data_IF_729513139947
#
_entry.id   IF_729513139947
#
_cell.length_a   1.000
_cell.length_b   1.000
_cell.length_c   1.000
_cell.angle_alpha   90.00
_cell.angle_beta   90.00
_cell.angle_gamma   90.00
#
_symmetry.space_group_name_H-M   'P 1'
#
loop_
_entity.id
_entity.type
_entity.pdbx_description
1 polymer ?
#
# COMPACT_ATOMS: atom_id res chain seq x y z
N UNK A 1 36.58 44.68 21.13
CA UNK A 1 35.34 44.14 21.40
C UNK A 1 34.72 42.50 21.12
N UNK A 2 34.82 41.81 21.23
CA UNK A 2 34.65 40.33 19.73
C UNK A 2 33.16 39.94 21.13
N UNK A 3 32.33 39.71 19.58
CA UNK A 3 31.39 39.44 20.50
C UNK A 3 31.31 37.53 21.80
N UNK A 4 31.05 37.84 22.71
CA UNK A 4 31.14 36.75 23.93
C UNK A 4 30.10 35.72 23.24
N UNK A 5 29.06 36.14 22.97
CA UNK A 5 27.57 35.41 22.88
C UNK A 5 27.35 34.05 22.14
N UNK A 6 28.51 34.28 20.62
CA UNK A 6 28.14 32.74 20.18
C UNK A 6 28.40 31.67 20.48
N UNK A 7 30.29 31.66 21.16
CA UNK A 7 30.40 30.29 21.62
C UNK A 7 30.00 29.74 22.95
N UNK A 8 29.51 30.55 23.77
CA UNK A 8 27.90 29.63 24.40
C UNK A 8 26.89 28.90 23.83
N UNK A 9 26.55 29.78 22.60
CA UNK A 9 25.41 28.77 21.87
C UNK A 9 25.63 27.53 21.27
N UNK A 10 27.39 27.74 20.26
CA UNK A 10 27.42 26.60 19.35
C UNK A 10 28.29 25.67 20.57
N UNK A 11 28.30 25.78 21.91
CA UNK A 11 28.95 24.90 22.93
C UNK A 11 27.28 23.99 23.57
N UNK A 12 26.39 24.80 23.53
CA UNK A 12 25.49 24.16 23.74
C UNK A 12 25.13 22.99 22.83
N UNK A 13 25.21 23.74 21.95
CA UNK A 13 24.19 22.54 20.62
C UNK A 13 25.06 21.28 20.40
N UNK A 14 26.49 21.35 21.06
CA UNK A 14 27.27 19.84 20.63
C UNK A 14 27.24 19.31 22.29
N UNK A 15 26.11 19.54 23.31
CA UNK A 15 25.88 18.22 24.09
C UNK A 15 25.28 17.06 23.95
N UNK A 16 25.61 16.10 24.35
CA UNK A 16 25.31 14.55 23.75
C UNK A 16 24.02 14.78 24.31
N UNK A 17 23.39 15.17 25.00
CA UNK A 17 22.06 14.88 25.25
C UNK A 17 20.74 15.26 24.07
N UNK A 18 20.77 16.94 23.80
CA UNK A 18 21.00 17.13 22.04
C UNK A 18 20.75 16.53 21.35
N UNK A 19 22.31 16.01 21.16
CA UNK A 19 22.25 15.25 19.70
C UNK A 19 21.64 14.33 19.97
N UNK A 20 21.49 13.39 21.23
CA UNK A 20 20.74 12.10 20.92
C UNK A 20 19.42 12.33 20.69
N UNK A 21 18.35 13.82 21.29
CA UNK A 21 17.32 14.03 20.97
C UNK A 21 16.89 14.62 19.63
N UNK A 22 17.68 14.70 18.65
CA UNK A 22 17.97 15.25 17.22
C UNK A 22 17.75 13.78 16.67
N UNK A 23 18.76 12.77 16.70
CA UNK A 23 18.35 11.63 16.29
C UNK A 23 16.73 11.04 16.49
N UNK A 24 16.61 11.11 17.55
CA UNK A 24 14.77 10.23 17.87
C UNK A 24 14.07 11.05 17.24
N UNK A 25 14.29 12.41 16.81
CA UNK A 25 13.38 12.97 16.58
C UNK A 25 13.06 12.73 14.57
N UNK A 26 15.13 12.25 14.71
CA UNK A 26 15.27 12.33 13.03
C UNK A 26 14.75 10.52 12.64
N UNK A 27 14.91 9.79 13.64
CA UNK A 27 14.00 8.26 13.64
C UNK A 27 12.83 8.51 13.47
N UNK A 28 11.75 9.43 14.29
CA UNK A 28 10.42 9.34 14.53
C UNK A 28 9.77 10.40 13.28
N UNK A 29 10.93 10.80 12.50
CA UNK A 29 10.32 11.39 11.69
C UNK A 29 10.23 10.63 10.28
N UNK A 30 11.45 9.78 10.00
CA UNK A 30 11.60 8.74 9.35
C UNK A 30 10.76 7.75 9.14
N UNK A 31 10.08 7.04 10.89
CA UNK A 31 9.16 6.61 10.78
C UNK A 31 7.91 6.86 10.23
N UNK A 32 7.50 8.06 10.98
CA UNK A 32 6.41 9.01 10.37
C UNK A 32 5.64 8.39 8.54
N UNK A 33 6.91 9.07 8.35
CA UNK A 33 7.12 9.08 6.50
C UNK A 33 6.72 7.83 5.98
N UNK A 34 7.14 6.94 6.45
CA UNK A 34 6.98 5.16 6.16
C UNK A 34 6.06 4.61 6.26
N UNK A 35 4.91 4.92 7.67
CA UNK A 35 4.10 4.45 8.23
C UNK A 35 2.69 5.30 7.57
N UNK A 36 2.91 6.88 7.13
CA UNK A 36 2.00 7.35 6.47
C UNK A 36 1.47 6.83 5.19
N UNK A 37 2.61 6.98 4.20
CA UNK A 37 3.08 6.29 3.43
C UNK A 37 1.76 4.76 2.73
N UNK A 38 2.63 3.77 3.60
CA UNK A 38 2.31 2.69 3.71
C UNK A 38 0.67 2.90 4.23
N UNK A 39 0.25 3.80 5.01
CA UNK A 39 -1.32 3.48 5.72
C UNK A 39 -2.08 4.49 4.09
N UNK A 40 -1.85 4.90 3.42
CA UNK A 40 -2.60 5.21 2.03
C UNK A 40 -2.44 4.58 1.06
N UNK A 41 -1.43 4.03 0.74
CA UNK A 41 -0.98 2.89 -0.81
C UNK A 41 -1.75 1.71 -0.22
N UNK A 42 -1.54 1.25 1.06
CA UNK A 42 -2.06 0.04 1.29
C UNK A 42 -3.40 -0.12 2.55
N UNK A 43 -3.60 0.40 3.62
CA UNK A 43 -3.95 0.55 4.43
C UNK A 43 -5.56 0.70 4.37
N UNK A 44 -5.73 1.71 2.83
CA UNK A 44 -7.47 1.69 2.84
C UNK A 44 -7.59 0.20 1.73
N UNK A 45 -6.64 -0.16 0.96
CA UNK A 45 -6.46 -1.56 0.52
C UNK A 45 -7.23 -2.56 1.19
N UNK A 46 -6.66 -2.87 2.55
CA UNK A 46 -6.73 -3.59 3.70
C UNK A 46 -8.54 -3.23 4.73
N UNK A 47 -8.85 -1.95 4.51
CA UNK A 47 -10.38 -1.56 4.85
C UNK A 47 -10.94 -2.28 3.81
N UNK A 48 -11.32 -1.80 2.73
CA UNK A 48 -12.05 -1.50 1.60
C UNK A 48 -12.27 -3.79 1.38
N UNK A 49 -11.43 -4.75 1.06
CA UNK A 49 -10.93 -5.81 1.07
C UNK A 49 -11.36 -6.75 2.25
N UNK A 50 -11.16 -6.40 2.91
CA UNK A 50 -11.52 -6.76 4.46
C UNK A 50 -13.62 -6.67 4.54
N UNK A 51 -13.76 -5.45 4.05
CA UNK A 51 -15.53 -5.31 3.75
C UNK A 51 -15.97 -6.32 2.65
N UNK A 52 -15.25 -6.46 1.40
CA UNK A 52 -15.43 -7.56 0.58
C UNK A 52 -14.70 -8.81 0.57
N UNK A 53 -14.60 -9.64 2.14
CA UNK A 53 -14.57 -10.96 2.14
C UNK A 53 -13.63 -10.98 1.69
N UNK A 54 -11.94 -10.44 1.35
CA UNK A 54 -10.92 -10.87 0.91
C UNK A 54 -9.98 -11.96 1.62
N UNK A 55 -9.22 -12.47 1.14
CA UNK A 55 -8.19 -13.40 1.56
C UNK A 55 -7.48 -12.34 2.33
N UNK A 56 -6.97 -12.66 3.74
CA UNK A 56 -5.79 -11.90 4.17
C UNK A 56 -6.01 -10.43 3.95
N UNK A 57 -6.51 -10.02 3.87
CA UNK A 57 -6.65 -8.12 3.47
C UNK A 57 -5.77 -7.28 4.08
N UNK A 58 -5.41 -7.82 5.34
CA UNK A 58 -4.39 -6.70 6.20
C UNK A 58 -2.83 -6.86 5.83
N UNK A 59 -2.22 -7.90 5.05
CA UNK A 59 -1.06 -8.58 5.19
C UNK A 59 -0.39 -7.40 4.41
N UNK A 60 -0.91 -7.53 3.41
CA UNK A 60 -0.09 -6.15 2.30
C UNK A 60 0.34 -5.07 3.37
N UNK A 61 -0.64 -4.18 3.89
CA UNK A 61 -0.74 -3.07 4.73
C UNK A 61 0.40 -3.39 5.88
N UNK A 62 0.30 -4.74 6.75
CA UNK A 62 1.32 -5.26 7.82
C UNK A 62 2.61 -4.99 7.17
N UNK A 63 2.92 -5.77 6.32
CA UNK A 63 4.40 -5.75 5.30
C UNK A 63 4.93 -4.58 5.17
N UNK A 64 4.12 -3.80 4.20
CA UNK A 64 4.56 -2.39 3.59
C UNK A 64 4.79 -1.74 4.96
N UNK A 65 4.01 -1.50 5.69
CA UNK A 65 3.90 -1.15 7.10
C UNK A 65 5.42 -0.97 7.77
N UNK A 66 5.85 -2.34 7.93
CA UNK A 66 6.80 -2.84 9.05
C UNK A 66 8.46 -2.36 7.81
N UNK A 67 8.65 -2.65 6.67
CA UNK A 67 9.25 -2.69 5.67
C UNK A 67 9.61 -1.08 5.81
N UNK A 68 8.43 0.20 5.00
CA UNK A 68 8.50 1.03 4.86
C UNK A 68 9.14 2.33 5.97
N UNK A 69 8.37 1.53 7.15
CA UNK A 69 8.71 2.16 9.11
C UNK A 69 10.01 1.72 8.62
N UNK A 70 11.33 0.75 8.51
CA UNK A 70 12.28 0.51 9.20
C UNK A 70 13.00 1.35 8.18
N UNK A 71 12.62 1.20 6.92
CA UNK A 71 14.09 1.77 5.72
C UNK A 71 13.62 3.50 5.98
N UNK A 72 12.70 4.09 6.07
CA UNK A 72 12.37 5.26 6.22
C UNK A 72 12.94 5.80 7.73
N UNK A 73 13.55 4.82 8.65
CA UNK A 73 13.59 5.58 9.96
C UNK A 73 14.91 4.97 9.39
N UNK A 74 15.79 4.16 9.17
CA UNK A 74 16.56 4.38 9.36
C UNK A 74 17.51 5.15 8.24
N UNK A 75 16.80 5.58 7.26
CA UNK A 75 17.04 7.43 6.56
C UNK A 75 17.02 8.54 7.42
N UNK A 76 15.60 8.78 8.16
CA UNK A 76 15.80 9.83 8.77
C UNK A 76 16.86 9.82 10.07
N UNK A 77 17.32 8.69 11.09
CA UNK A 77 17.99 8.56 11.53
C UNK A 77 19.44 8.85 10.88
N UNK A 78 20.00 8.70 10.17
CA UNK A 78 21.13 8.67 9.42
C UNK A 78 20.85 10.06 8.75
N UNK A 79 20.09 10.77 8.48
CA UNK A 79 20.48 12.38 7.90
C UNK A 79 20.64 13.11 9.12
N UNK A 80 19.52 12.59 10.51
CA UNK A 80 19.74 13.56 11.59
C UNK A 80 21.27 13.34 12.08
N UNK A 81 22.05 11.90 11.94
CA UNK A 81 22.92 11.85 12.71
C UNK A 81 24.54 12.92 12.12
N UNK A 82 24.42 12.42 10.68
CA UNK A 82 25.65 13.18 9.80
C UNK A 82 25.35 14.77 9.53
N UNK A 83 23.82 15.64 9.14
CA UNK A 83 23.46 16.71 9.72
C UNK A 83 23.96 17.51 8.71
N UNK A 84 24.30 16.70 7.26
CA UNK A 84 24.47 17.16 5.65
C UNK A 84 23.34 17.42 5.20
N UNK A 85 22.92 18.47 4.74
CA UNK A 85 21.47 18.82 4.11
C UNK A 85 21.88 17.81 3.06
N UNK A 86 23.27 18.04 2.22
CA UNK A 86 23.12 17.57 0.48
C UNK A 86 22.92 15.91 0.61
N UNK A 87 23.32 14.78 1.90
CA UNK A 87 22.95 13.98 1.97
C UNK A 87 21.55 13.42 2.44
N UNK A 88 20.67 14.45 2.46
CA UNK A 88 19.09 14.02 3.02
C UNK A 88 18.54 13.43 1.76
N UNK A 89 18.78 13.94 0.21
CA UNK A 89 18.11 13.44 -0.88
C UNK A 89 18.67 12.27 -0.87
N UNK A 90 20.05 12.04 -1.07
CA UNK A 90 20.54 11.04 -1.83
C UNK A 90 20.12 9.74 -0.54
N UNK A 91 19.99 9.98 1.02
CA UNK A 91 19.23 9.12 1.27
C UNK A 91 17.63 8.16 1.38
N UNK A 92 17.13 9.67 1.48
CA UNK A 92 15.19 9.60 0.71
C UNK A 92 15.48 9.21 -0.76
N UNK A 93 16.09 9.30 -1.39
CA UNK A 93 16.15 8.33 -3.01
C UNK A 93 16.51 7.10 -3.02
N UNK A 94 17.06 6.54 -2.14
CA UNK A 94 17.54 5.28 -1.78
C UNK A 94 15.96 4.78 -1.05
N UNK A 95 15.17 5.76 -0.15
CA UNK A 95 13.93 5.02 -0.07
C UNK A 95 13.21 4.96 -0.91
N UNK A 96 13.12 6.20 -1.73
CA UNK A 96 12.23 6.30 -3.11
C UNK A 96 12.19 4.63 -3.78
N UNK A 97 13.19 4.58 -3.98
CA UNK A 97 13.68 2.85 -4.50
C UNK A 97 13.16 1.85 -3.93
N UNK A 98 13.30 2.12 -2.93
CA UNK A 98 12.71 0.69 -1.97
C UNK A 98 11.13 0.52 -2.04
N UNK A 99 10.36 1.70 -1.93
CA UNK A 99 9.00 1.70 -1.44
C UNK A 99 7.96 1.86 -3.07
N UNK A 100 8.81 2.44 -4.04
CA UNK A 100 8.43 2.05 -5.64
C UNK A 100 8.78 0.38 -5.87
N UNK A 101 9.71 0.02 -5.37
CA UNK A 101 9.95 -1.46 -5.84
C UNK A 101 9.02 -2.00 -5.14
N UNK A 102 8.21 -2.04 -3.39
CA UNK A 102 7.29 -2.70 -2.67
C UNK A 102 6.14 -2.31 -3.54
N UNK A 103 5.56 -1.17 -4.05
CA UNK A 103 4.45 -0.95 -4.10
C UNK A 103 4.23 -1.95 -5.35
N UNK A 104 5.21 -2.56 -6.66
CA UNK A 104 4.94 -2.78 -7.73
C UNK A 104 5.12 -4.54 -6.49
N UNK A 105 6.16 -5.04 -6.51
CA UNK A 105 6.58 -6.40 -5.56
C UNK A 105 5.67 -6.96 -4.76
N UNK A 106 4.96 -6.16 -4.23
CA UNK A 106 4.29 -6.61 -2.71
C UNK A 106 3.02 -7.10 -3.19
N UNK A 107 2.01 -6.74 -4.40
CA UNK A 107 0.74 -6.95 -4.67
C UNK A 107 0.97 -8.40 -5.81
N UNK A 108 2.14 -8.10 -6.38
CA UNK A 108 2.49 -9.14 -7.36
C UNK A 108 3.54 -10.05 -7.18
N UNK A 109 4.10 -10.19 -6.41
CA UNK A 109 5.24 -11.07 -6.55
C UNK A 109 5.42 -11.61 -4.77
N UNK A 110 5.43 -10.91 -3.55
CA UNK A 110 5.11 -11.17 -2.23
C UNK A 110 4.34 -11.69 -1.60
N UNK A 111 2.91 -11.09 -2.11
CA UNK A 111 1.53 -11.49 -1.41
C UNK A 111 1.23 -13.23 -1.92
N UNK A 112 1.53 -12.95 -3.17
CA UNK A 112 0.97 -14.50 -3.90
C UNK A 112 1.47 -16.00 -2.97
N UNK A 113 3.14 -15.33 -3.15
CA UNK A 113 3.75 -16.74 -1.97
C UNK A 113 3.62 -16.80 -0.91
N UNK A 114 3.62 -15.90 0.13
CA UNK A 114 2.71 -15.75 1.41
C UNK A 114 1.46 -16.29 1.35
N UNK A 115 0.35 -16.07 0.53
CA UNK A 115 -0.76 -16.50 0.70
C UNK A 115 -0.04 -18.06 0.60
N UNK A 116 0.00 -18.82 -0.69
CA UNK A 116 0.39 -19.70 -1.14
C UNK A 116 1.65 -20.63 0.01
N UNK A 117 2.12 -19.99 0.98
CA UNK A 117 2.29 -20.81 2.16
C UNK A 117 1.53 -20.88 3.18
N UNK A 118 0.86 -19.91 3.66
CA UNK A 118 -0.29 -19.99 4.60
C UNK A 118 -1.35 -20.68 4.57
N UNK A 119 -2.10 -21.09 2.79
CA UNK A 119 -3.55 -21.73 2.40
C UNK A 119 -2.70 -22.17 1.17
N UNK A 120 -2.15 -23.94 1.15
CA UNK A 120 -1.44 -24.17 0.12
C UNK A 120 -2.37 -24.25 -1.12
N UNK A 121 -3.67 -24.86 -0.69
CA UNK A 121 -5.02 -25.09 -1.31
C UNK A 121 -5.20 -23.19 -2.44
N UNK A 122 -5.16 -22.76 -1.72
CA UNK A 122 -5.30 -21.53 -2.31
C UNK A 122 -4.46 -21.16 -3.56
N UNK A 123 -2.72 -21.34 -3.11
CA UNK A 123 -1.72 -21.38 -3.72
C UNK A 123 -1.69 -22.29 -4.90
N UNK A 124 -1.68 -23.47 -5.19
CA UNK A 124 -2.06 -24.42 -6.48
C UNK A 124 -2.70 -23.34 -7.57
N UNK A 125 -4.09 -22.59 -7.30
CA UNK A 125 -4.78 -21.72 -8.13
C UNK A 125 -4.34 -20.32 -8.25
N UNK A 126 -3.16 -20.07 -7.72
CA UNK A 126 -2.62 -18.79 -8.12
C UNK A 126 -1.92 -18.83 -8.83
N UNK A 127 -2.10 -18.32 -10.34
CA UNK A 127 -1.58 -18.03 -11.19
C UNK A 127 -1.36 -16.53 -11.54
N UNK A 128 0.23 -16.33 -10.82
CA UNK A 128 0.84 -14.84 -10.87
C UNK A 128 1.54 -14.86 -11.88
N UNK A 129 1.99 -14.34 -13.05
CA UNK A 129 2.39 -13.90 -14.08
C UNK A 129 3.32 -12.71 -13.85
N UNK A 130 4.11 -12.59 -13.85
CA UNK A 130 5.45 -11.63 -13.97
C UNK A 130 5.91 -10.99 -15.57
N UNK A 131 4.52 -10.00 -15.80
CA UNK A 131 5.39 -9.68 -17.16
C UNK A 131 6.49 -8.37 -17.14
N UNK A 132 7.43 -8.65 -17.29
CA UNK A 132 8.82 -8.16 -16.50
C UNK A 132 8.59 -6.34 -17.59
N UNK A 133 8.40 -6.82 -18.88
CA UNK A 133 8.28 -5.30 -20.09
C UNK A 133 7.25 -4.15 -19.14
N UNK A 134 5.68 -4.79 -19.13
CA UNK A 134 5.05 -3.99 -18.39
C UNK A 134 4.92 -3.52 -17.34
N UNK A 135 5.71 -3.99 -16.23
CA UNK A 135 5.77 -3.97 -15.18
C UNK A 135 7.69 -3.21 -14.64
N UNK A 136 8.16 -3.00 -15.43
CA UNK A 136 9.35 -2.22 -15.44
C UNK A 136 8.69 -0.87 -15.86
N UNK A 137 7.53 -0.43 -16.72
CA UNK A 137 7.11 0.76 -16.94
C UNK A 137 6.37 1.74 -15.86
N UNK A 138 5.53 0.68 -15.11
CA UNK A 138 5.03 1.06 -13.89
C UNK A 138 5.64 1.43 -12.65
N UNK A 139 6.85 0.74 -12.84
CA UNK A 139 7.96 0.49 -11.52
C UNK A 139 8.98 2.16 -12.06
N UNK A 140 8.83 2.77 -13.06
CA UNK A 140 9.80 3.78 -13.64
C UNK A 140 8.60 5.03 -13.07
N UNK A 141 7.28 4.48 -13.42
CA UNK A 141 6.24 5.86 -12.99
C UNK A 141 6.05 5.84 -11.47
N UNK A 142 5.77 5.06 -11.19
CA UNK A 142 6.25 4.70 -9.65
C UNK A 142 7.15 5.57 -8.93
N UNK A 143 8.26 5.08 -9.39
CA UNK A 143 9.15 5.93 -9.17
C UNK A 143 9.53 7.23 -9.24
N UNK A 144 9.42 7.56 -10.46
CA UNK A 144 9.26 9.01 -10.59
C UNK A 144 8.05 9.91 -9.59
N UNK A 145 7.27 8.96 -9.17
CA UNK A 145 5.88 9.95 -8.57
C UNK A 145 6.43 9.71 -6.80
N UNK A 146 7.35 8.74 -6.61
CA UNK A 146 7.69 8.98 -4.99
C UNK A 146 8.82 9.41 -4.77
N UNK A 147 9.55 9.44 -5.70
CA UNK A 147 10.63 10.35 -5.64
C UNK A 147 10.46 11.63 -5.37
N UNK A 148 9.60 12.25 -6.03
CA UNK A 148 9.09 13.52 -5.81
C UNK A 148 8.69 14.13 -4.66
N UNK A 149 8.05 13.19 -3.96
CA UNK A 149 7.23 13.41 -2.81
C UNK A 149 8.47 13.39 -1.63
N UNK A 150 9.30 12.24 -1.91
CA UNK A 150 10.15 12.06 -0.47
C UNK A 150 11.33 12.87 -0.59
N UNK A 151 12.04 13.34 -1.81
CA UNK A 151 12.86 14.03 -1.81
C UNK A 151 12.48 15.51 -1.49
N UNK A 152 11.66 15.99 -1.45
CA UNK A 152 10.85 16.89 -0.65
C UNK A 152 10.79 16.85 1.09
N UNK A 153 10.18 15.75 1.26
CA UNK A 153 9.84 15.62 2.90
C UNK A 153 11.42 15.01 3.11
N UNK A 154 12.83 14.51 2.55
CA UNK A 154 14.23 14.55 3.07
C UNK A 154 14.83 15.97 3.38
N UNK A 155 14.60 16.51 1.97
CA UNK A 155 14.58 18.13 1.74
C UNK A 155 14.65 19.27 3.06
N UNK A 156 12.79 18.51 3.94
CA UNK A 156 12.40 19.51 4.86
C UNK A 156 12.76 18.89 6.24
N UNK A 157 13.35 18.00 5.86
CA UNK A 157 14.02 17.23 7.44
C UNK A 157 14.39 17.89 8.53
N UNK A 158 15.94 18.24 8.12
CA UNK A 158 16.84 19.23 9.08
C UNK A 158 15.63 20.99 9.11
N UNK A 159 15.28 21.13 8.29
CA UNK A 159 14.56 22.82 8.69
C UNK A 159 13.48 22.58 9.62
N UNK A 160 12.74 21.57 9.86
CA UNK A 160 11.52 20.95 10.23
C UNK A 160 11.75 20.32 11.86
N UNK A 161 12.89 19.55 11.70
CA UNK A 161 13.41 19.05 13.03
C UNK A 161 14.26 19.30 13.78
N UNK A 162 15.34 19.89 13.28
CA UNK A 162 15.94 20.96 14.19
C UNK A 162 15.04 21.92 15.11
N UNK A 163 14.06 22.46 14.29
CA UNK A 163 13.62 23.74 15.87
C UNK A 163 13.10 22.95 16.80
N UNK A 164 12.30 21.73 15.93
CA UNK A 164 11.00 21.08 16.78
C UNK A 164 12.26 20.24 18.15
N UNK A 165 13.66 19.97 17.71
CA UNK A 165 13.99 19.62 19.16
C UNK A 165 14.49 20.52 19.95
N UNK A 166 14.52 21.79 19.66
CA UNK A 166 15.22 22.86 20.87
C UNK A 166 13.45 23.36 21.48
N UNK A 167 12.81 23.19 20.45
CA UNK A 167 11.24 23.35 21.37
C UNK A 167 10.44 22.58 22.50
N UNK A 168 10.38 23.91 23.93
CA UNK A 168 9.55 23.78 24.49
C UNK A 168 8.12 23.30 24.73
N UNK A 169 7.52 23.66 23.39
CA UNK A 169 6.17 23.53 23.33
C UNK A 169 6.36 22.03 22.48
N UNK A 170 4.76 21.04 23.24
CA UNK A 170 4.69 19.88 22.40
C UNK A 170 3.94 19.95 21.31
N UNK A 171 2.75 21.12 20.79
CA UNK A 171 3.13 21.42 19.34
C UNK A 171 4.31 21.39 18.39
N UNK A 172 5.66 22.31 18.60
CA UNK A 172 6.40 22.39 17.40
C UNK A 172 7.03 20.90 17.58
N UNK A 173 7.01 20.08 18.43
CA UNK A 173 7.28 18.88 18.48
C UNK A 173 6.64 17.66 17.43
N UNK A 174 5.55 18.13 17.53
CA UNK A 174 4.58 17.00 16.27
C UNK A 174 4.50 17.88 15.24
N UNK A 175 4.45 19.16 14.69
CA UNK A 175 4.22 19.76 13.99
C UNK A 175 5.26 19.04 12.65
N UNK A 176 6.05 18.64 12.66
CA UNK A 176 6.95 18.21 11.60
C UNK A 176 6.49 16.62 11.52
N UNK A 177 5.71 16.14 11.60
CA UNK A 177 5.54 14.44 11.52
C UNK A 177 4.53 14.88 11.16
N UNK A 178 3.40 15.93 11.40
CA UNK A 178 1.86 15.98 10.48
C UNK A 178 2.40 16.93 9.03
N UNK A 179 3.28 17.40 9.35
CA UNK A 179 3.79 17.89 7.85
C UNK A 179 4.19 17.05 6.84
N UNK A 180 4.76 16.25 7.27
CA UNK A 180 5.48 14.70 6.63
C UNK A 180 4.56 13.68 6.33
N UNK A 181 3.58 13.50 7.72
CA UNK A 181 2.44 12.84 7.44
C UNK A 181 1.10 13.17 5.91
N UNK A 182 1.06 14.63 5.78
CA UNK A 182 0.29 14.79 4.89
C UNK A 182 0.58 14.52 3.73
N UNK A 183 2.35 15.41 3.50
CA UNK A 183 2.58 14.69 1.75
C UNK A 183 3.18 13.61 1.62
N UNK A 184 3.18 12.60 2.69
CA UNK A 184 3.18 11.06 2.40
C UNK A 184 1.77 10.67 1.92
N UNK A 185 0.68 10.61 2.88
CA UNK A 185 -0.47 10.57 2.68
C UNK A 185 -1.30 10.35 1.17
N UNK A 186 -1.00 12.02 0.56
CA UNK A 186 -0.82 12.22 -0.86
C UNK A 186 -0.20 11.39 -1.60
N UNK A 187 1.55 11.28 -1.33
CA UNK A 187 1.98 10.43 -2.33
C UNK A 187 1.73 8.63 -2.60
N UNK A 188 1.01 8.42 -1.05
CA UNK A 188 1.04 6.85 -0.90
C UNK A 188 -0.21 6.47 -1.94
N UNK A 189 -1.82 7.85 -1.88
CA UNK A 189 -2.53 7.50 -2.25
C UNK A 189 -2.38 7.64 -3.98
N UNK A 190 -2.00 8.77 -4.53
CA UNK A 190 -1.39 8.49 -5.89
C UNK A 190 -0.78 7.22 -6.62
N UNK A 191 -0.10 6.30 -5.76
CA UNK A 191 0.81 5.66 -5.99
C UNK A 191 -0.25 4.25 -6.01
N UNK A 192 -0.75 4.20 -4.79
CA UNK A 192 -2.16 3.02 -4.63
C UNK A 192 -2.96 3.13 -5.44
N UNK A 193 -3.33 4.24 -6.34
CA UNK A 193 -4.58 4.30 -7.32
C UNK A 193 -3.59 3.70 -8.54
N UNK A 194 -2.55 4.11 -8.74
CA UNK A 194 -1.85 3.61 -10.52
C UNK A 194 -1.77 2.17 -10.34
N UNK A 195 -1.49 1.32 -9.43
CA UNK A 195 -0.99 -0.18 -9.37
C UNK A 195 -1.89 -1.19 -8.15
N UNK A 196 -2.73 -0.70 -7.35
CA UNK A 196 -3.31 -1.43 -6.43
C UNK A 196 -5.00 -1.49 -6.86
N UNK A 197 -5.60 -0.18 -7.33
CA UNK A 197 -6.53 0.19 -7.51
C UNK A 197 -7.06 -0.94 -8.50
N UNK A 198 -6.62 -1.30 -9.89
CA UNK A 198 -7.20 -2.21 -10.83
C UNK A 198 -7.55 -3.57 -10.02
N UNK A 199 -6.54 -4.45 -9.21
CA UNK A 199 -6.48 -5.54 -8.27
C UNK A 199 -7.34 -5.99 -7.68
N UNK A 200 -7.68 -4.15 -6.61
CA UNK A 200 -8.75 -3.87 -5.73
C UNK A 200 -10.05 -3.71 -6.28
N UNK A 201 -10.54 -3.27 -7.25
CA UNK A 201 -11.54 -2.74 -8.35
C UNK A 201 -12.34 -4.63 -8.66
N UNK A 202 -11.48 -5.27 -8.80
CA UNK A 202 -11.76 -6.25 -9.61
C UNK A 202 -12.51 -7.07 -8.34
N UNK A 203 -12.07 -7.22 -7.14
CA UNK A 203 -12.27 -7.95 -5.91
C UNK A 203 -13.68 -7.54 -5.59
N UNK A 204 -13.52 -5.97 -5.64
CA UNK A 204 -14.58 -5.41 -4.68
C UNK A 204 -15.75 -5.27 -5.89
N UNK A 205 -15.82 -5.51 -7.23
CA UNK A 205 -17.22 -5.33 -7.84
C UNK A 205 -17.48 -6.85 -8.13
N UNK A 206 -16.82 -7.64 -8.12
CA UNK A 206 -17.50 -8.95 -8.02
C UNK A 206 -17.91 -9.49 -6.95
N UNK A 207 -17.55 -8.99 -5.69
CA UNK A 207 -17.86 -9.01 -4.35
C UNK A 207 -19.48 -8.31 -4.28
N UNK A 208 -19.81 -7.55 -4.91
CA UNK A 208 -21.04 -6.75 -4.75
C UNK A 208 -21.64 -6.93 -5.80
N UNK A 209 -21.36 -8.02 -6.96
CA UNK A 209 -22.09 -8.83 -7.73
C UNK A 209 -22.78 -9.82 -7.02
N UNK A 210 -21.65 -10.63 -6.28
CA UNK A 210 -22.72 -11.57 -5.79
C UNK A 210 -23.29 -11.48 -4.49
N UNK A 211 -22.89 -9.97 -3.73
CA UNK A 211 -23.77 -9.49 -2.53
C UNK A 211 -25.43 -9.67 -3.10
N UNK A 212 -25.05 -8.52 -4.07
CA UNK A 212 -26.74 -8.39 -4.94
C UNK A 212 -27.66 -9.75 -5.79
N UNK A 213 -26.33 -10.59 -5.97
CA UNK A 213 -27.51 -11.71 -6.66
C UNK A 213 -27.92 -12.73 -5.16
N UNK A 214 -27.55 -12.85 -3.97
CA UNK A 214 -27.90 -13.00 -2.85
C UNK A 214 -28.82 -12.85 -2.14
N UNK A 215 -28.83 -10.96 -2.17
CA UNK A 215 -29.91 -10.48 -1.88
C UNK A 215 -31.41 -10.40 -2.47
N UNK A 216 -31.34 -10.29 -3.66
CA UNK A 216 -32.36 -11.11 -4.50
C UNK A 216 -32.51 -12.27 -4.52
N UNK A 217 -32.22 -12.95 -3.91
CA UNK A 217 -32.21 -14.35 -4.54
C UNK A 217 -34.06 -15.10 -4.29
N UNK A 218 -34.45 -15.69 -5.79
CA UNK A 218 -35.87 -15.77 -5.57
C UNK A 218 -36.97 -14.80 -5.89
N UNK A 219 -36.16 -13.53 -6.32
CA UNK A 219 -36.74 -12.46 -6.97
C UNK A 219 -36.96 -12.23 -8.24
N UNK A 220 -37.99 -11.65 -8.78
CA UNK A 220 -37.36 -11.66 -9.95
C UNK A 220 -37.12 -9.96 -10.41
N UNK A 221 -35.98 -10.08 -10.39
CA UNK A 221 -34.90 -8.88 -11.01
C UNK A 221 -34.89 -8.02 -12.12
N UNK A 222 -35.76 -7.05 -12.34
CA UNK A 222 -35.78 -6.17 -13.39
C UNK A 222 -34.62 -6.62 -14.82
N UNK A 223 -34.65 -6.91 -16.05
CA UNK A 223 -33.63 -7.08 -16.99
C UNK A 223 -32.68 -6.30 -16.98
N UNK A 224 -33.20 -5.17 -17.44
CA UNK A 224 -32.26 -4.10 -17.04
C UNK A 224 -31.35 -4.08 -16.09
N UNK A 225 -31.91 -3.84 -14.68
CA UNK A 225 -30.89 -4.16 -13.18
C UNK A 225 -30.05 -4.99 -13.40
N UNK A 226 -31.02 -6.53 -13.56
CA UNK A 226 -29.74 -7.49 -13.88
C UNK A 226 -28.85 -7.21 -14.69
N UNK A 227 -28.40 -6.87 -16.24
CA UNK A 227 -27.58 -6.47 -16.98
C UNK A 227 -26.64 -5.28 -16.25
N UNK A 228 -27.20 -4.22 -15.27
CA UNK A 228 -26.14 -3.21 -15.19
C UNK A 228 -25.23 -4.07 -13.82
N UNK A 229 -26.12 -5.28 -13.02
CA UNK A 229 -25.56 -6.18 -11.88
C UNK A 229 -24.04 -6.94 -12.28
N UNK A 230 -24.44 -7.05 -14.12
CA UNK A 230 -23.75 -8.45 -14.56
C UNK A 230 -23.78 -9.60 -13.93
N UNK A 231 -25.34 -10.29 -13.54
CA UNK A 231 -25.90 -11.00 -12.96
C UNK A 231 -25.86 -12.39 -14.06
N UNK A 232 -25.45 -12.39 -14.99
CA UNK A 232 -25.16 -13.26 -16.00
C UNK A 232 -24.20 -14.18 -15.60
N UNK A 233 -22.49 -13.47 -15.09
CA UNK A 233 -21.72 -14.00 -15.03
C UNK A 233 -21.81 -15.06 -13.96
N UNK A 234 -22.58 -15.28 -13.01
CA UNK A 234 -22.37 -15.75 -11.58
C UNK A 234 -23.87 -16.81 -12.59
N UNK A 235 -24.21 -17.29 -13.28
CA UNK A 235 -24.86 -18.49 -14.02
C UNK A 235 -24.44 -19.75 -14.03
N UNK A 236 -23.56 -19.63 -14.04
CA UNK A 236 -23.13 -21.21 -13.93
C UNK A 236 -21.82 -21.80 -12.76
N UNK A 237 -22.74 -20.64 -11.72
CA UNK A 237 -22.31 -20.87 -10.06
C UNK A 237 -23.21 -20.73 -9.35
N UNK A 238 -24.27 -20.51 -9.56
CA UNK A 238 -25.60 -19.92 -9.01
C UNK A 238 -26.04 -20.74 -7.67
N UNK A 239 -25.44 -22.10 -7.72
CA UNK A 239 -25.75 -23.13 -7.14
C UNK A 239 -25.38 -23.08 -5.83
N UNK A 240 -24.00 -22.26 -5.53
CA UNK A 240 -22.38 -22.00 -4.66
C UNK A 240 -22.73 -21.03 -4.23
N UNK A 241 -23.32 -19.91 -4.71
CA UNK A 241 -23.39 -18.07 -4.00
C UNK A 241 -23.94 -17.51 -2.94
N UNK A 242 -24.51 -18.42 -2.42
CA UNK A 242 -25.37 -18.19 -1.10
C UNK A 242 -24.21 -18.93 0.23
N UNK A 243 -23.48 -19.61 -0.28
CA UNK A 243 -22.41 -20.29 0.95
C UNK A 243 -21.55 -18.92 1.14
N UNK A 244 -20.74 -18.80 2.64
CA UNK A 244 -19.66 -17.91 2.93
C UNK A 244 -18.70 -17.62 1.54
N UNK A 245 -18.53 -16.83 1.62
CA UNK A 245 -17.33 -16.41 0.52
C UNK A 245 -16.13 -15.76 0.82
N UNK A 246 -14.86 -16.40 0.08
CA UNK A 246 -13.18 -15.53 0.76
C UNK A 246 -13.65 -15.38 -1.00
N UNK A 247 -12.62 -13.93 -1.34
CA UNK A 247 -11.98 -13.58 -2.43
C UNK A 247 -10.76 -13.58 -2.19
N UNK A 248 -10.15 -13.42 -3.52
CA UNK A 248 -8.36 -13.50 -4.22
C UNK A 248 -8.40 -13.27 -5.57
N UNK A 249 -7.44 -12.42 -5.83
CA UNK A 249 -7.09 -12.21 -6.87
C UNK A 249 -6.34 -13.21 -7.37
N UNK A 250 -6.89 -13.95 -8.12
CA UNK A 250 -6.17 -15.75 -8.70
C UNK A 250 -4.89 -14.95 -9.96
N UNK A 251 -5.05 -14.58 -11.10
CA UNK A 251 -4.64 -14.31 -12.29
C UNK A 251 -4.43 -13.05 -12.72
N UNK A 252 -4.06 -12.68 -13.71
CA UNK A 252 -4.34 -11.33 -14.73
C UNK A 252 -3.23 -11.57 -15.77
N UNK A 253 -4.02 -9.92 -16.54
CA UNK A 253 -3.09 -10.01 -17.65
C UNK A 253 -2.02 -8.56 -17.58
N UNK A 254 -0.84 -8.71 -18.79
CA UNK A 254 -0.24 -8.18 -18.60
C UNK A 254 -0.21 -6.70 -18.64
N UNK A 255 -1.93 -5.94 -19.04
CA UNK A 255 -2.49 -4.99 -18.46
C UNK A 255 -3.08 -4.41 -17.63
N UNK A 256 -3.11 -5.35 -16.05
CA UNK A 256 -4.35 -5.12 -15.64
C UNK A 256 -5.65 -5.38 -15.99
N UNK A 257 -5.98 -5.18 -17.56
CA UNK A 257 -7.28 -4.77 -17.87
C UNK A 257 -8.00 -6.30 -17.59
N UNK A 258 -7.73 -7.47 -17.36
CA UNK A 258 -8.29 -8.52 -17.03
C UNK A 258 -7.77 -9.29 -16.12
N UNK A 259 -8.48 -9.40 -14.77
CA UNK A 259 -8.38 -10.01 -13.38
C UNK A 259 -9.48 -11.11 -13.42
N UNK A 260 -8.40 -11.97 -12.82
CA UNK A 260 -9.10 -13.65 -12.17
C UNK A 260 -9.69 -13.36 -10.96
N UNK A 261 -10.79 -12.75 -10.56
CA UNK A 261 -10.59 -13.21 -8.98
C UNK A 261 -11.35 -14.97 -8.76
N UNK A 262 -10.53 -15.63 -7.83
CA UNK A 262 -10.50 -16.63 -7.13
C UNK A 262 -11.48 -16.45 -6.14
N UNK A 263 -12.60 -17.32 -5.99
CA UNK A 263 -13.90 -17.39 -4.81
C UNK A 263 -13.58 -18.65 -4.45
N UNK A 264 -13.78 -18.70 -2.69
CA UNK A 264 -13.77 -19.94 -2.09
C UNK A 264 -15.24 -19.71 -1.63
N UNK A 265 -16.14 -20.52 -1.99
CA UNK A 265 -17.45 -20.67 -1.30
C UNK A 265 -17.34 -22.42 -0.67
N UNK A 266 -17.50 -22.01 0.87
CA UNK A 266 -17.23 -23.37 1.89
C UNK A 266 -15.95 -23.84 1.42
N UNK A 267 -15.92 -25.08 0.82
CA UNK A 267 -15.31 -26.16 -0.29
C UNK A 267 -15.00 -25.88 -1.29
N UNK A 268 -16.01 -25.15 -2.05
CA UNK A 268 -15.64 -25.13 -3.69
C UNK A 268 -14.96 -24.29 -4.16
N UNK A 269 -13.84 -23.81 -5.21
CA UNK A 269 -13.32 -22.80 -6.01
C UNK A 269 -14.12 -22.65 -6.92
N UNK A 270 -14.16 -21.49 -7.60
CA UNK A 270 -14.52 -20.60 -8.54
C UNK A 270 -13.61 -19.48 -8.84
N UNK A 271 -13.30 -19.14 -10.40
CA UNK A 271 -12.60 -18.15 -11.04
C UNK A 271 -13.65 -17.81 -11.54
N UNK A 272 -13.46 -16.31 -11.13
CA UNK A 272 -14.47 -15.46 -11.95
C UNK A 272 -13.37 -14.49 -12.63
N UNK A 273 -13.80 -14.13 -13.86
CA UNK A 273 -13.04 -13.03 -14.91
C UNK A 273 -13.56 -11.75 -14.29
N UNK A 274 -13.34 -10.65 -13.97
CA UNK A 274 -13.34 -9.97 -13.98
C UNK A 274 -12.47 -8.67 -15.44
N UNK A 275 -13.26 -7.82 -16.10
CA UNK A 275 -12.26 -7.07 -17.39
C UNK A 275 -12.71 -5.45 -17.21
N UNK A 276 -11.94 -4.64 -17.05
CA UNK A 276 -12.11 -3.35 -16.72
C UNK A 276 -12.98 -3.05 -15.42
N UNK A 277 -12.68 -3.63 -14.51
CA UNK A 277 -13.74 -3.85 -13.46
C UNK A 277 -15.36 -4.31 -13.76
N UNK A 278 -15.15 -5.03 -14.62
CA UNK A 278 -17.15 -5.72 -15.16
C UNK A 278 -16.64 -6.90 -14.96
N UNK A 279 -17.72 -7.62 -13.89
CA UNK A 279 -17.75 -9.26 -14.38
C UNK A 279 -18.25 -9.71 -15.45
N UNK A 280 -17.14 -10.38 -15.85
CA UNK A 280 -17.82 -11.58 -17.32
C UNK A 280 -18.36 -12.62 -16.72
N UNK A 281 -17.51 -13.25 -16.57
CA UNK A 281 -18.23 -15.01 -16.53
C UNK A 281 -17.11 -15.52 -15.45
N UNK A 282 -17.85 -16.49 -14.25
CA UNK A 282 -17.57 -17.75 -13.27
C UNK A 282 -17.33 -18.67 -13.86
N UNK A 283 -16.51 -19.76 -13.65
CA UNK A 283 -16.66 -21.48 -13.63
C UNK A 283 -15.89 -21.98 -12.16
N UNK A 284 -15.90 -22.98 -12.34
CA UNK A 284 -15.70 -23.86 -11.23
C UNK A 284 -13.85 -24.16 -11.26
N UNK A 285 -13.11 -24.42 -10.67
CA UNK A 285 -11.72 -24.63 -10.52
C UNK A 285 -11.38 -25.84 -9.09
N UNK A 286 -10.64 -26.92 -9.62
CA UNK A 286 -9.89 -27.57 -8.78
C UNK A 286 -8.77 -27.46 -8.15
N UNK A 287 -8.21 -27.53 -7.09
CA UNK A 287 -6.52 -27.52 -6.89
C UNK A 287 -6.27 -28.63 -7.70
N UNK A 288 -4.65 -29.25 -8.13
CA UNK A 288 -4.69 -30.20 -8.71
C UNK A 288 -3.59 -30.56 -7.45
#
# INVERSE_FOLDING_TARGET
>A
MKPLKSLSFESSRQQPEILRLKRRFGTAYGLMVGLSFAVSTWGMDGFLLSRAHAFYPWLAFILGAVICMIVAGLAGWLVARLDKAILAPVFYLGVAFVFAWLTINLPFQVFPKLVAWLDPEAGQLLHYTFYEESFASRFVVTMVWISIFITLVGILQIPLVEPAAFSTTYFSKIAPLLVCSVIMLLNGTIVGNLSNEPLRLAVLEMNDTIQFSVDHQGEQVDPALARARHLSSLRAVEDVISQPRQLIVGSYDQWLGQISVLIRFGDTWVDCTVVYSQPSFCKYVTPN
#
